data_IF_090234086330
#
_entry.id   IF_090234086330
#
_cell.length_a   1.000
_cell.length_b   1.000
_cell.length_c   1.000
_cell.angle_alpha   90.00
_cell.angle_beta   90.00
_cell.angle_gamma   90.00
#
_symmetry.space_group_name_H-M   'P 1'
#
loop_
_entity.id
_entity.type
_entity.pdbx_description
1 polymer ?
#
# COMPACT_ATOMS: atom_id res chain seq x y z
N UNK A 1 -8.39 16.23 -27.73
CA UNK A 1 -8.28 15.56 -26.32
C UNK A 1 -9.68 14.73 -26.10
N UNK A 2 -9.45 13.68 -26.53
CA UNK A 2 -11.07 12.65 -26.59
C UNK A 2 -11.37 12.35 -25.32
N UNK A 3 -12.31 12.28 -24.64
CA UNK A 3 -13.13 12.37 -23.28
C UNK A 3 -13.07 11.03 -23.28
N UNK A 4 -12.47 9.80 -23.08
CA UNK A 4 -12.81 8.79 -23.48
C UNK A 4 -13.87 8.74 -22.01
N UNK A 5 -15.43 8.56 -22.50
CA UNK A 5 -16.58 8.86 -21.88
C UNK A 5 -16.74 6.81 -20.97
N UNK A 6 -15.81 6.68 -19.70
CA UNK A 6 -15.86 5.20 -19.52
C UNK A 6 -17.25 4.84 -19.01
N UNK A 7 -17.79 3.54 -19.75
CA UNK A 7 -19.07 2.96 -19.34
C UNK A 7 -18.50 2.24 -18.27
N UNK A 8 -19.60 2.89 -17.28
CA UNK A 8 -19.53 2.59 -15.88
C UNK A 8 -20.16 1.10 -16.01
N UNK A 9 -19.65 0.06 -16.14
CA UNK A 9 -20.05 -1.11 -15.79
C UNK A 9 -21.18 -1.31 -14.85
N UNK A 10 -22.45 -1.47 -14.52
CA UNK A 10 -23.10 -1.79 -13.22
C UNK A 10 -22.52 -3.24 -12.80
N UNK A 11 -21.69 -3.08 -11.79
CA UNK A 11 -20.95 -3.49 -10.73
C UNK A 11 -22.48 -3.91 -9.54
N UNK A 12 -22.72 -5.67 -9.67
CA UNK A 12 -23.21 -5.77 -8.34
C UNK A 12 -22.86 -5.57 -6.90
N UNK A 13 -23.68 -5.63 -5.89
CA UNK A 13 -23.59 -5.29 -4.45
C UNK A 13 -22.33 -6.47 -3.98
N UNK A 14 -22.37 -7.53 -4.25
CA UNK A 14 -21.87 -8.54 -3.82
C UNK A 14 -20.07 -8.31 -4.66
N UNK A 15 -20.00 -7.99 -5.61
CA UNK A 15 -18.52 -7.75 -6.67
C UNK A 15 -18.33 -6.46 -5.95
N UNK A 16 -19.00 -5.82 -5.49
CA UNK A 16 -18.93 -3.92 -5.09
C UNK A 16 -17.95 -4.78 -3.40
N UNK A 17 -18.41 -5.57 -2.45
CA UNK A 17 -18.11 -5.80 -1.56
C UNK A 17 -16.68 -6.99 -1.55
N UNK A 18 -16.72 -7.80 -2.76
CA UNK A 18 -15.70 -8.36 -3.11
C UNK A 18 -14.52 -7.69 -3.56
N UNK A 19 -14.42 -6.65 -3.59
CA UNK A 19 -13.67 -5.52 -4.27
C UNK A 19 -13.20 -5.07 -2.89
N UNK A 20 -14.20 -4.58 -2.23
CA UNK A 20 -13.69 -4.23 -0.60
C UNK A 20 -13.01 -4.56 -0.16
N UNK A 21 -13.20 -6.00 0.24
CA UNK A 21 -12.72 -6.87 1.02
C UNK A 21 -11.51 -7.07 0.13
N UNK A 22 -11.18 -7.63 -0.66
CA UNK A 22 -9.88 -7.70 -1.81
C UNK A 22 -8.68 -6.29 -1.56
N UNK A 23 -9.52 -5.22 -1.62
CA UNK A 23 -8.41 -3.96 -0.85
C UNK A 23 -8.15 -3.39 -0.06
N UNK A 24 -8.99 -4.31 1.18
CA UNK A 24 -8.29 -4.02 2.28
C UNK A 24 -7.21 -5.17 3.32
N UNK A 25 -7.71 -6.36 2.01
CA UNK A 25 -6.66 -7.75 2.33
C UNK A 25 -5.14 -6.91 1.71
N UNK A 26 -4.93 -6.32 0.84
CA UNK A 26 -3.87 -6.02 0.24
C UNK A 26 -3.36 -4.63 1.25
N UNK A 27 -4.08 -4.22 2.04
CA UNK A 27 -3.79 -2.99 2.58
C UNK A 27 -3.32 -3.82 3.98
N UNK A 28 -3.24 -4.16 4.22
CA UNK A 28 -3.06 -5.25 5.45
C UNK A 28 -2.04 -6.06 5.12
N UNK A 29 -1.38 -6.69 4.23
CA UNK A 29 -0.26 -6.98 3.54
C UNK A 29 0.57 -6.00 3.41
N UNK A 30 0.57 -4.74 3.48
CA UNK A 30 1.51 -3.61 3.38
C UNK A 30 1.29 -2.70 2.25
N UNK A 31 0.31 -2.98 1.26
CA UNK A 31 -0.15 -2.30 -0.19
C UNK A 31 -0.47 -1.09 0.39
N UNK A 32 0.01 -0.14 -0.25
CA UNK A 32 -0.66 1.53 -0.01
C UNK A 32 -2.22 1.68 -0.80
N UNK A 33 -2.87 2.55 -0.35
CA UNK A 33 -4.49 2.21 -0.84
C UNK A 33 -4.27 3.01 -1.84
N UNK A 34 -3.39 3.47 -2.63
CA UNK A 34 -3.59 3.84 -4.16
C UNK A 34 -3.18 2.70 -4.44
N UNK A 35 -2.38 1.71 -4.29
CA UNK A 35 -1.84 0.52 -4.91
C UNK A 35 -2.79 -0.49 -4.86
N UNK A 36 -3.55 -0.45 -3.87
CA UNK A 36 -4.69 -1.69 -3.49
C UNK A 36 -5.84 -0.82 -4.49
N UNK A 37 -6.52 0.31 -4.19
CA UNK A 37 -7.26 0.26 -5.51
C UNK A 37 -7.12 0.46 -6.60
N UNK A 38 -5.73 0.75 -7.14
CA UNK A 38 -5.94 0.26 -8.61
C UNK A 38 -5.39 -1.08 -9.22
N UNK A 39 -5.03 -2.30 -8.06
CA UNK A 39 -5.67 -3.47 -8.66
C UNK A 39 -6.30 -3.35 -8.81
N UNK A 40 -7.39 -3.41 -8.05
CA UNK A 40 -8.78 -3.21 -7.72
C UNK A 40 -9.67 -3.13 -9.19
N UNK A 41 -9.30 -1.88 -9.64
CA UNK A 41 -9.84 -1.43 -10.73
C UNK A 41 -9.81 -1.63 -11.91
N UNK A 42 -8.56 -2.29 -11.46
CA UNK A 42 -8.17 -2.90 -13.20
C UNK A 42 -8.53 -4.53 -13.42
N UNK A 43 -8.82 -5.30 -12.18
CA UNK A 43 -9.44 -6.31 -12.55
C UNK A 43 -10.91 -5.98 -12.67
N UNK A 44 -11.64 -5.08 -11.98
CA UNK A 44 -13.15 -4.85 -12.35
C UNK A 44 -13.77 -4.24 -13.48
N UNK A 45 -12.54 -3.96 -14.32
CA UNK A 45 -12.69 -2.44 -15.44
C UNK A 45 -13.29 -1.34 -15.21
N UNK A 46 -13.12 -1.15 -13.74
CA UNK A 46 -13.95 0.30 -13.05
C UNK A 46 -13.23 1.84 -12.87
N UNK A 47 -13.17 3.01 -12.71
CA UNK A 47 -12.52 3.77 -12.69
C UNK A 47 -11.81 3.31 -11.04
N UNK A 48 -10.44 3.79 -11.02
CA UNK A 48 -9.90 3.76 -9.19
C UNK A 48 -10.51 4.82 -8.25
N UNK A 49 -11.50 6.11 -8.95
CA UNK A 49 -12.09 6.71 -7.72
C UNK A 49 -13.34 6.45 -7.40
N UNK A 50 -13.92 5.13 -8.07
CA UNK A 50 -15.29 4.43 -7.16
C UNK A 50 -14.67 3.54 -6.53
N UNK A 51 -13.74 3.03 -6.98
CA UNK A 51 -13.17 2.13 -5.98
C UNK A 51 -13.15 2.64 -4.69
N UNK A 52 -12.18 3.55 -4.94
CA UNK A 52 -11.98 4.26 -3.67
C UNK A 52 -13.03 4.77 -2.97
N UNK A 53 -14.05 5.13 -3.44
CA UNK A 53 -15.57 5.68 -2.96
C UNK A 53 -16.16 4.55 -2.32
N UNK A 54 -16.15 3.33 -2.70
CA UNK A 54 -16.76 2.01 -2.52
C UNK A 54 -15.83 1.74 -0.80
N UNK A 55 -14.84 1.91 -0.71
CA UNK A 55 -13.83 1.24 0.40
C UNK A 55 -14.03 2.24 1.38
N UNK A 56 -14.22 3.98 0.92
CA UNK A 56 -14.33 5.19 2.05
C UNK A 56 -15.73 4.20 2.33
N UNK A 57 -16.64 4.42 2.20
CA UNK A 57 -18.09 4.12 2.36
C UNK A 57 -18.45 3.11 2.91
N UNK A 58 -17.47 2.18 2.78
CA UNK A 58 -17.60 0.57 4.03
C UNK A 58 -17.30 1.04 5.42
N UNK A 59 -16.37 1.62 5.50
CA UNK A 59 -15.75 1.96 6.95
C UNK A 59 -14.95 1.44 7.32
N UNK A 60 -14.32 0.31 6.25
CA UNK A 60 -13.73 -0.68 6.77
C UNK A 60 -12.33 -0.71 6.02
N UNK A 61 -11.92 0.99 5.76
CA UNK A 61 -10.19 0.78 5.49
C UNK A 61 -9.63 0.69 6.79
N UNK A 62 -8.43 0.07 6.49
CA UNK A 62 -7.55 0.44 7.62
C UNK A 62 -6.55 1.35 8.01
N UNK A 63 -6.73 1.47 9.12
CA UNK A 63 -5.83 2.86 9.41
C UNK A 63 -5.06 2.51 10.60
N UNK A 64 -3.93 2.62 10.41
CA UNK A 64 -2.68 2.64 11.55
C UNK A 64 -3.23 3.48 12.86
N UNK A 65 -3.18 3.12 13.81
CA UNK A 65 -3.05 3.64 15.35
C UNK A 65 -1.89 4.49 15.27
N UNK A 66 -2.07 6.09 16.09
CA UNK A 66 -0.71 6.69 16.18
C UNK A 66 0.65 5.56 16.84
N UNK A 67 -0.07 4.66 17.74
CA UNK A 67 0.65 3.86 18.69
C UNK A 67 1.45 2.68 17.82
N UNK A 68 1.07 2.13 16.83
CA UNK A 68 1.23 1.61 15.77
C UNK A 68 2.36 2.17 15.07
N UNK A 69 2.12 3.46 14.38
CA UNK A 69 3.04 4.11 13.97
C UNK A 69 4.62 4.56 14.79
N UNK A 70 4.22 5.41 16.08
CA UNK A 70 5.32 5.03 17.10
C UNK A 70 6.13 3.85 17.04
N UNK A 71 5.42 2.76 17.35
CA UNK A 71 6.18 1.75 17.28
C UNK A 71 7.32 1.51 16.09
N UNK A 72 6.34 1.74 14.75
CA UNK A 72 7.25 1.38 13.52
C UNK A 72 8.24 2.21 13.49
N UNK A 73 7.74 4.17 14.19
CA UNK A 73 9.42 4.67 14.42
C UNK A 73 10.24 4.48 15.10
N UNK A 74 10.54 3.68 15.80
CA UNK A 74 11.02 3.39 17.31
C UNK A 74 12.14 1.94 16.33
N UNK A 75 11.22 1.19 16.14
CA UNK A 75 11.95 -0.02 15.85
C UNK A 75 12.65 0.35 14.50
N UNK A 76 12.14 1.49 13.00
CA UNK A 76 12.91 1.85 12.68
C UNK A 76 14.23 2.78 12.79
N UNK A 77 14.22 3.90 13.75
CA UNK A 77 15.31 3.87 14.36
C UNK A 77 16.27 3.28 14.99
N UNK A 78 16.04 1.97 15.85
CA UNK A 78 16.59 0.92 16.06
C UNK A 78 17.29 0.57 15.02
N UNK A 79 17.01 -0.42 14.12
CA UNK A 79 17.09 -0.18 12.76
C UNK A 79 18.41 0.39 12.15
N UNK A 80 18.18 1.25 11.94
CA UNK A 80 19.20 2.91 11.20
C UNK A 80 20.12 2.63 11.82
N UNK A 81 20.36 2.57 13.47
CA UNK A 81 21.14 3.11 14.36
C UNK A 81 22.28 1.29 14.08
N UNK A 82 21.78 0.45 14.15
CA UNK A 82 22.14 -0.81 14.04
C UNK A 82 23.09 -1.20 12.49
N UNK A 83 22.54 -0.72 11.56
CA UNK A 83 22.84 -0.47 10.49
C UNK A 83 24.05 0.75 10.02
N UNK A 84 24.10 1.83 10.95
CA UNK A 84 25.29 2.22 11.13
C UNK A 84 26.25 1.64 11.87
N UNK A 85 25.98 1.08 12.90
CA UNK A 85 27.21 0.61 13.71
C UNK A 85 28.26 -0.53 12.74
N UNK A 86 27.10 -1.44 11.76
CA UNK A 86 27.76 -2.49 10.74
C UNK A 86 28.10 -1.90 10.03
N UNK A 87 27.96 -0.42 9.30
CA UNK A 87 28.80 0.33 8.27
C UNK A 87 29.67 1.09 9.02
N UNK A 88 29.93 1.24 10.57
CA UNK A 88 30.81 1.71 11.08
C UNK A 88 31.77 0.53 11.33
N UNK A 89 31.40 -0.40 11.68
CA UNK A 89 32.30 -1.58 12.05
C UNK A 89 33.17 -2.41 10.80
N UNK A 90 32.62 -2.86 9.58
CA UNK A 90 32.75 -3.25 8.16
C UNK A 90 32.70 -2.65 7.34
N UNK A 91 31.98 -1.41 7.24
CA UNK A 91 32.18 -0.38 5.70
C UNK A 91 33.46 0.02 5.32
N UNK A 92 34.12 0.14 6.08
CA UNK A 92 35.61 0.74 5.76
C UNK A 92 36.39 -0.88 5.00
N UNK A 93 35.75 -2.10 4.77
CA UNK A 93 36.11 -3.24 4.40
C UNK A 93 36.16 -3.64 3.26
N UNK A 94 35.57 -3.10 2.26
CA UNK A 94 35.19 -3.83 0.85
C UNK A 94 34.86 -3.15 0.11
N UNK A 95 35.27 -1.84 -0.23
CA UNK A 95 35.81 -1.40 -0.97
C UNK A 95 36.81 -0.76 -1.81
N UNK A 96 38.06 -1.80 -1.17
CA UNK A 96 39.85 -1.90 -1.50
C UNK A 96 39.74 -3.07 -2.47
N UNK A 97 39.07 -4.00 -2.39
CA UNK A 97 39.67 -5.09 -3.37
C UNK A 97 38.55 -5.72 -4.45
N UNK A 98 38.85 -5.18 -5.17
CA UNK A 98 38.39 -5.81 -6.50
C UNK A 98 39.56 -4.85 -7.63
N UNK A 99 40.49 -5.85 -7.83
CA UNK A 99 41.58 -5.86 -8.59
C UNK A 99 41.24 -6.09 -10.48
#
# INVERSE_FOLDING_TARGET
MTYERRRYNVVDDDTRDAAVRAVVARIEAGDSFTAAARAASKQLDVSETTVRAWVNRSGLRPRRTAKEVAALETELAMARELNRVLIAKYGAGEGLRSQ
#
